data_IF_288007692711
#
_entry.id   IF_288007692711
#
_cell.length_a   1.000
_cell.length_b   1.000
_cell.length_c   1.000
_cell.angle_alpha   90.00
_cell.angle_beta   90.00
_cell.angle_gamma   90.00
#
_symmetry.space_group_name_H-M   'P 1'
#
loop_
_entity.id
_entity.type
_entity.pdbx_description
1 polymer ?
#
# COMPACT_ATOMS: atom_id res chain seq x y z
N UNK A 1 -7.98 -4.84 2.77
CA UNK A 1 -8.34 -3.24 2.62
C UNK A 1 -9.67 -3.58 3.57
N UNK A 2 -10.63 -4.86 3.80
CA UNK A 2 -11.70 -4.20 4.91
C UNK A 2 -10.99 -4.20 6.36
N UNK A 3 -9.71 -4.85 6.73
CA UNK A 3 -9.24 -4.49 7.75
C UNK A 3 -8.98 -2.53 7.80
N UNK A 4 -8.51 -2.01 6.81
CA UNK A 4 -8.04 -0.27 7.00
C UNK A 4 -9.60 -0.07 6.85
N UNK A 5 -10.61 -0.24 6.19
CA UNK A 5 -11.75 0.65 6.07
C UNK A 5 -12.75 0.29 7.51
N UNK A 6 -12.76 -0.65 8.42
CA UNK A 6 -13.04 -1.35 9.45
C UNK A 6 -12.01 -0.10 10.56
N UNK A 7 -10.99 -0.27 10.84
CA UNK A 7 -10.16 0.77 11.38
C UNK A 7 -10.36 2.45 10.55
N UNK A 8 -10.93 2.48 9.79
CA UNK A 8 -11.14 4.32 9.77
C UNK A 8 -12.89 4.56 10.00
N UNK A 9 -13.50 3.14 10.31
CA UNK A 9 -15.14 3.34 10.71
C UNK A 9 -15.13 3.69 12.03
N UNK A 10 -14.24 2.67 13.15
CA UNK A 10 -13.69 2.34 13.95
C UNK A 10 -13.39 4.09 14.80
N UNK A 11 -12.29 4.88 14.06
CA UNK A 11 -11.56 5.96 14.43
C UNK A 11 -12.68 6.91 14.12
N UNK A 12 -13.51 7.16 13.18
CA UNK A 12 -14.74 7.91 12.61
C UNK A 12 -16.00 8.28 13.49
N UNK A 13 -16.11 6.84 14.25
CA UNK A 13 -17.06 6.91 15.45
C UNK A 13 -17.08 7.95 16.68
N UNK A 14 -15.70 7.85 17.06
CA UNK A 14 -15.84 8.94 17.92
C UNK A 14 -15.62 8.19 19.40
N UNK A 15 -16.10 6.58 19.31
CA UNK A 15 -16.38 6.58 20.67
C UNK A 15 -15.09 5.18 21.45
N UNK A 16 -14.03 5.48 20.75
CA UNK A 16 -12.54 4.59 20.97
C UNK A 16 -11.87 5.73 22.44
N UNK A 17 -11.57 4.89 23.30
CA UNK A 17 -10.51 5.28 24.27
C UNK A 17 -9.32 5.87 23.11
N UNK A 18 -8.65 6.74 24.26
CA UNK A 18 -7.26 7.11 23.39
C UNK A 18 -6.36 6.35 23.36
N UNK A 19 -6.19 5.55 23.85
CA UNK A 19 -5.05 4.37 23.80
C UNK A 19 -5.75 3.27 22.97
N UNK A 20 -6.84 3.00 22.54
CA UNK A 20 -7.30 2.31 21.43
C UNK A 20 -7.48 2.90 19.89
N UNK A 21 -7.53 4.15 20.16
CA UNK A 21 -7.19 5.32 19.27
C UNK A 21 -5.97 4.98 18.71
N UNK A 22 -4.99 5.25 19.64
CA UNK A 22 -3.31 5.82 19.03
C UNK A 22 -2.82 4.17 18.54
N UNK A 23 -3.61 3.16 18.98
CA UNK A 23 -3.47 1.38 18.77
C UNK A 23 -3.83 1.61 17.21
N UNK A 24 -5.56 1.70 16.55
CA UNK A 24 -5.55 1.96 15.90
C UNK A 24 -4.83 2.41 14.42
N UNK A 25 -4.75 3.65 15.05
CA UNK A 25 -4.15 4.76 14.14
C UNK A 25 -2.52 3.69 13.80
N UNK A 26 -1.80 3.54 14.62
CA UNK A 26 -0.62 2.67 14.27
C UNK A 26 -0.89 1.74 13.20
N UNK A 27 -1.78 0.49 13.53
CA UNK A 27 -2.53 -0.22 12.46
C UNK A 27 -2.72 0.00 11.27
N UNK A 28 -3.27 1.23 11.39
CA UNK A 28 -4.00 1.94 9.79
C UNK A 28 -2.50 2.19 9.35
N UNK A 29 -1.57 3.30 9.61
CA UNK A 29 -0.17 3.22 8.92
C UNK A 29 0.19 2.52 8.45
N UNK A 30 0.20 1.38 9.12
CA UNK A 30 0.41 0.11 8.76
C UNK A 30 0.38 -0.56 6.80
N UNK A 31 -0.88 -0.46 7.67
CA UNK A 31 -1.59 -1.06 6.32
C UNK A 31 -1.64 -0.54 5.18
N UNK A 32 -1.72 1.63 5.39
CA UNK A 32 -1.92 2.18 4.29
C UNK A 32 0.01 2.26 3.33
N UNK A 33 1.07 2.13 4.47
CA UNK A 33 2.13 2.11 3.98
C UNK A 33 2.33 0.39 2.77
N UNK A 34 1.64 -0.40 3.67
CA UNK A 34 1.44 -2.04 2.49
C UNK A 34 0.91 -1.70 1.59
N UNK A 35 -0.44 -0.86 1.21
CA UNK A 35 -1.30 -0.77 0.18
C UNK A 35 -0.37 -0.21 -0.93
N UNK A 36 0.24 1.02 -0.33
CA UNK A 36 1.20 2.26 -1.40
C UNK A 36 2.28 1.59 -1.87
N UNK A 37 3.02 0.27 -1.50
CA UNK A 37 3.95 -0.14 -2.07
C UNK A 37 3.20 -1.34 -2.90
N UNK A 38 2.38 -1.71 -2.61
CA UNK A 38 1.89 -2.80 -3.56
C UNK A 38 1.12 -1.85 -4.75
N UNK A 39 0.47 -0.67 -4.61
CA UNK A 39 0.45 -0.50 -5.50
C UNK A 39 1.52 0.57 -6.59
N UNK A 40 2.70 1.33 -6.33
CA UNK A 40 3.63 1.40 -6.47
C UNK A 40 4.75 -0.03 -7.25
N UNK A 41 4.49 -1.26 -6.95
CA UNK A 41 4.78 -2.12 -7.53
C UNK A 41 4.41 -2.60 -8.67
N UNK A 42 3.32 -2.24 -8.70
CA UNK A 42 1.83 -2.50 -9.99
C UNK A 42 2.30 -1.74 -10.54
N UNK A 43 1.98 -0.46 -10.59
CA UNK A 43 2.05 0.96 -11.32
C UNK A 43 4.01 0.58 -12.23
N UNK A 44 4.84 0.35 -11.49
CA UNK A 44 6.40 0.10 -12.07
C UNK A 44 6.36 -1.57 -13.30
N UNK A 45 5.19 -1.96 -12.86
CA UNK A 45 5.22 -3.38 -13.83
C UNK A 45 4.40 -2.80 -15.31
N UNK A 46 3.49 -2.05 -15.00
CA UNK A 46 2.77 -1.25 -16.24
C UNK A 46 3.54 -0.60 -16.65
N UNK A 47 4.52 0.21 -16.49
CA UNK A 47 5.37 0.84 -17.07
C UNK A 47 6.32 0.14 -17.96
N UNK A 48 7.03 -0.97 -17.26
CA UNK A 48 7.96 -1.70 -17.80
C UNK A 48 7.32 -2.58 -19.27
N UNK A 49 6.14 -3.09 -19.03
CA UNK A 49 5.18 -3.58 -19.91
C UNK A 49 5.37 -2.43 -21.11
N UNK A 50 4.96 -1.44 -20.77
CA UNK A 50 4.35 -0.41 -22.23
C UNK A 50 5.88 0.02 -22.74
N UNK A 51 6.74 0.05 -21.53
CA UNK A 51 8.61 0.24 -22.65
C UNK A 51 8.71 -0.64 -23.43
N UNK A 52 8.46 -2.01 -22.99
CA UNK A 52 8.47 -3.33 -23.69
C UNK A 52 7.80 -3.44 -24.93
N UNK A 53 6.56 -2.81 -24.90
CA UNK A 53 5.63 -2.71 -26.64
C UNK A 53 6.34 -1.63 -27.65
N UNK A 54 6.82 -0.94 -26.84
CA UNK A 54 7.48 0.25 -27.54
C UNK A 54 8.75 0.66 -28.73
N UNK A 55 9.21 -0.77 -28.17
CA UNK A 55 10.49 -1.60 -29.12
C UNK A 55 11.64 -1.06 -28.57
N UNK A 56 11.82 -0.45 -27.29
CA UNK A 56 13.55 -0.60 -26.67
C UNK A 56 13.32 -1.15 -25.22
N UNK A 57 14.48 -2.10 -25.28
CA UNK A 57 14.68 -2.47 -24.02
C UNK A 57 15.56 -1.56 -23.33
N UNK A 58 15.66 -1.42 -21.98
CA UNK A 58 16.63 -1.06 -20.78
C UNK A 58 16.73 -1.88 -19.84
N UNK A 59 17.24 -2.30 -18.99
CA UNK A 59 17.18 -3.87 -18.04
C UNK A 59 17.62 -2.86 -17.17
N UNK A 60 16.78 -3.46 -15.69
CA UNK A 60 17.19 -3.31 -14.67
C UNK A 60 16.52 -4.51 -13.56
N UNK A 61 17.36 -5.24 -12.62
CA UNK A 61 17.46 -6.49 -12.50
C UNK A 61 16.13 -6.33 -11.33
N UNK A 62 15.36 -7.39 -11.43
CA UNK A 62 13.89 -7.68 -10.68
C UNK A 62 14.62 -8.58 -9.43
N UNK A 63 15.23 -7.83 -8.12
CA UNK A 63 15.54 -8.22 -7.12
C UNK A 63 13.99 -8.51 -6.33
N UNK A 64 13.84 -9.35 -6.91
CA UNK A 64 12.14 -9.80 -6.12
C UNK A 64 12.74 -10.26 -4.55
N UNK A 65 12.19 -10.42 -3.49
CA UNK A 65 12.20 -10.86 -2.29
C UNK A 65 13.94 -10.67 -1.80
N UNK A 66 13.40 -9.91 -0.62
CA UNK A 66 13.62 -9.80 1.00
C UNK A 66 13.21 -9.28 1.86
#
# INVERSE_FOLDING_TARGET
MARLEEIVRLLESGELSLEETVRLYGEGQRLRQFCEQKLNEAEKRIKMVTLAENGRIEVKDFEGEL
#
